data_IF_813338272488
#
_entry.id   IF_813338272488
#
_cell.length_a   1.000
_cell.length_b   1.000
_cell.length_c   1.000
_cell.angle_alpha   90.00
_cell.angle_beta   90.00
_cell.angle_gamma   90.00
#
_symmetry.space_group_name_H-M   'P 1'
#
loop_
_entity.id
_entity.type
_entity.pdbx_description
1 polymer ?
#
# COMPACT_ATOMS: atom_id res chain seq x y z
N UNK A 1 -51.30 -24.24 28.41
CA UNK A 1 -51.36 -23.90 30.09
C UNK A 1 -50.83 -22.80 30.60
N UNK A 2 -51.51 -22.25 31.80
CA UNK A 2 -50.95 -21.50 32.58
C UNK A 2 -49.20 -20.53 31.97
N UNK A 3 -49.42 -19.20 31.92
CA UNK A 3 -50.26 -18.12 32.66
C UNK A 3 -48.67 -18.07 34.15
N UNK A 4 -48.19 -16.46 33.43
CA UNK A 4 -47.19 -15.55 34.30
C UNK A 4 -46.75 -14.34 33.74
N UNK A 5 -47.10 -13.40 34.09
CA UNK A 5 -47.93 -12.43 35.00
C UNK A 5 -46.99 -12.40 36.51
N UNK A 6 -45.82 -10.97 36.63
CA UNK A 6 -45.17 -10.57 37.28
C UNK A 6 -44.65 -8.52 36.56
N UNK A 7 -45.63 -8.12 36.50
CA UNK A 7 -45.90 -7.30 37.53
C UNK A 7 -44.74 -5.74 38.32
N UNK A 8 -45.30 -4.70 38.13
CA UNK A 8 -44.71 -3.40 38.25
C UNK A 8 -44.33 -3.27 39.45
N UNK A 9 -43.03 -2.45 39.78
CA UNK A 9 -42.54 -1.60 40.72
C UNK A 9 -42.28 -0.01 40.56
N UNK A 10 -42.88 0.99 40.80
CA UNK A 10 -42.59 2.14 40.54
C UNK A 10 -42.24 2.96 42.12
N UNK A 11 -41.14 3.14 42.11
CA UNK A 11 -40.54 4.26 43.48
C UNK A 11 -39.90 6.01 42.82
N UNK A 12 -41.35 6.99 43.24
CA UNK A 12 -41.08 8.12 42.84
C UNK A 12 -40.29 8.39 44.36
N UNK A 13 -39.03 9.22 44.59
CA UNK A 13 -38.92 10.15 45.80
C UNK A 13 -39.14 11.63 45.37
N UNK A 14 -40.15 11.88 46.26
CA UNK A 14 -39.85 13.78 45.98
C UNK A 14 -40.13 13.36 47.51
N UNK A 15 -38.69 14.51 48.24
CA UNK A 15 -38.83 15.08 49.58
C UNK A 15 -38.81 16.18 48.75
N UNK A 16 -39.22 17.53 49.78
CA UNK A 16 -39.00 18.63 49.58
C UNK A 16 -38.24 18.89 51.00
N UNK A 17 -37.20 20.04 50.91
CA UNK A 17 -36.67 20.57 52.23
C UNK A 17 -36.41 22.55 51.85
N UNK A 18 -37.75 22.99 51.83
CA UNK A 18 -37.33 24.82 52.29
C UNK A 18 -37.39 24.56 53.73
N UNK A 19 -36.36 24.87 54.04
CA UNK A 19 -36.44 26.37 55.16
C UNK A 19 -34.94 26.74 55.10
N UNK A 20 -34.67 28.13 55.79
CA UNK A 20 -33.61 28.94 55.78
C UNK A 20 -33.30 29.52 54.77
N UNK A 21 -34.29 30.24 54.24
CA UNK A 21 -33.74 31.80 54.16
C UNK A 21 -33.61 32.85 55.54
N UNK A 22 -32.99 33.54 55.51
CA UNK A 22 -32.88 34.98 56.46
C UNK A 22 -31.61 34.38 57.86
N UNK A 23 -30.78 34.09 57.55
CA UNK A 23 -29.72 34.72 58.31
C UNK A 23 -27.76 34.40 57.45
N UNK A 24 -28.30 35.28 56.52
CA UNK A 24 -26.24 35.44 56.02
C UNK A 24 -26.42 36.45 54.82
N UNK A 25 -27.17 37.56 54.81
CA UNK A 25 -26.89 38.69 54.19
C UNK A 25 -26.52 39.91 54.99
N UNK A 26 -25.33 39.89 54.92
CA UNK A 26 -23.94 40.74 56.25
C UNK A 26 -22.69 39.96 56.08
N UNK A 27 -21.75 40.45 55.56
CA UNK A 27 -20.34 39.30 55.70
C UNK A 27 -19.87 38.58 54.13
N UNK A 28 -19.62 39.02 53.54
CA UNK A 28 -18.97 38.66 52.20
C UNK A 28 -18.68 39.28 51.08
N UNK A 29 -17.92 40.64 51.53
CA UNK A 29 -17.66 41.66 50.25
C UNK A 29 -16.05 41.15 50.14
N UNK A 30 -15.77 39.99 50.33
CA UNK A 30 -14.51 39.82 49.38
C UNK A 30 -14.14 39.66 48.10
N UNK A 31 -13.03 40.42 47.50
CA UNK A 31 -13.01 40.45 46.27
C UNK A 31 -13.09 39.54 45.71
N UNK A 32 -14.14 38.77 44.99
CA UNK A 32 -13.51 37.84 43.60
C UNK A 32 -12.30 38.17 42.64
N UNK A 33 -11.48 38.11 43.10
CA UNK A 33 -10.51 38.13 41.77
C UNK A 33 -10.93 36.68 41.29
N UNK A 34 -11.13 37.33 39.82
CA UNK A 34 -11.41 36.27 38.74
C UNK A 34 -9.81 35.61 38.71
N UNK A 35 -10.07 34.04 39.03
CA UNK A 35 -8.66 33.18 38.91
C UNK A 35 -8.03 33.76 37.26
N UNK A 36 -6.46 34.06 37.13
CA UNK A 36 -5.81 34.57 36.25
C UNK A 36 -6.39 33.46 34.89
N UNK A 37 -7.09 34.35 34.22
CA UNK A 37 -7.37 33.80 32.52
C UNK A 37 -6.37 33.33 31.80
N UNK A 38 -5.62 31.64 32.17
CA UNK A 38 -4.79 30.85 31.50
C UNK A 38 -4.57 31.47 30.10
N UNK A 39 -3.24 31.66 29.77
CA UNK A 39 -3.54 32.28 28.66
C UNK A 39 -3.77 31.50 27.07
N UNK A 40 -4.79 31.79 26.46
CA UNK A 40 -5.55 30.93 25.59
C UNK A 40 -4.04 30.71 24.49
N UNK A 41 -3.08 29.65 25.16
CA UNK A 41 -2.53 29.47 23.86
C UNK A 41 -2.94 28.93 22.78
N UNK A 42 -3.36 29.86 21.52
CA UNK A 42 -4.19 29.58 20.28
C UNK A 42 -2.66 28.75 19.65
N UNK A 43 -2.73 27.34 19.52
CA UNK A 43 -2.15 26.38 19.02
C UNK A 43 -2.31 26.48 17.25
N UNK A 44 -1.64 27.02 16.68
CA UNK A 44 -1.73 27.62 15.12
C UNK A 44 -1.53 26.15 14.32
N UNK A 45 -2.78 25.78 13.64
CA UNK A 45 -2.94 24.44 13.09
C UNK A 45 -1.50 24.36 12.22
N UNK A 46 -0.66 23.37 12.46
CA UNK A 46 0.07 23.09 11.22
C UNK A 46 -0.20 21.85 10.29
N UNK A 47 -0.80 22.46 9.43
CA UNK A 47 -0.85 21.89 7.64
C UNK A 47 0.08 20.64 7.24
N UNK A 48 -0.19 19.85 6.67
CA UNK A 48 0.78 19.03 6.04
C UNK A 48 1.60 19.04 4.80
N UNK A 49 2.67 19.35 5.19
CA UNK A 49 3.32 20.02 3.89
C UNK A 49 3.21 19.86 2.46
N UNK A 50 2.48 19.86 1.72
CA UNK A 50 2.17 19.40 0.20
C UNK A 50 3.28 19.67 -0.48
N UNK A 51 3.74 18.56 -1.38
CA UNK A 51 3.85 18.76 -2.45
C UNK A 51 3.10 18.54 -3.85
N UNK A 52 3.21 19.90 -4.60
CA UNK A 52 1.92 19.68 -5.57
C UNK A 52 2.41 19.08 -7.05
N UNK A 53 3.87 18.92 -6.85
CA UNK A 53 4.48 18.05 -8.46
C UNK A 53 4.52 16.45 -8.63
N UNK A 54 3.77 15.97 -6.79
CA UNK A 54 3.62 14.68 -6.54
C UNK A 54 2.60 13.90 -5.42
N UNK A 55 1.55 13.28 -6.80
CA UNK A 55 0.40 12.79 -6.07
C UNK A 55 1.07 11.41 -5.71
N UNK A 56 0.50 11.04 -4.20
CA UNK A 56 1.12 9.48 -3.60
C UNK A 56 0.02 8.87 -3.27
N UNK A 57 -1.01 7.87 -3.74
CA UNK A 57 -1.67 7.16 -3.09
C UNK A 57 -1.25 6.02 -2.64
N UNK A 58 -1.73 4.99 -1.27
CA UNK A 58 -1.48 4.09 -0.96
C UNK A 58 -2.34 3.16 -2.32
N UNK A 59 -2.37 1.97 -1.87
CA UNK A 59 -2.95 0.56 -3.02
C UNK A 59 -4.45 0.19 -2.08
N UNK A 60 -4.44 0.43 -0.81
CA UNK A 60 -5.54 0.15 0.28
C UNK A 60 -6.42 1.06 -0.64
N UNK A 61 -5.83 2.66 -0.59
CA UNK A 61 -6.92 3.68 -0.40
C UNK A 61 -7.97 3.80 -1.97
N UNK A 62 -8.07 2.44 -2.58
CA UNK A 62 -9.22 2.16 -3.79
C UNK A 62 -10.35 2.79 -3.46
N UNK A 63 -11.03 3.37 -4.30
CA UNK A 63 -12.64 3.65 -4.03
C UNK A 63 -13.51 2.60 -4.27
N UNK A 64 -12.85 1.42 -4.86
CA UNK A 64 -13.67 0.66 -5.41
C UNK A 64 -12.22 -0.57 -5.82
N UNK A 65 -12.62 -1.82 -5.24
CA UNK A 65 -11.67 -3.04 -5.65
C UNK A 65 -12.56 -4.20 -5.55
N UNK A 66 -12.16 -5.01 -6.17
CA UNK A 66 -12.82 -6.71 -6.19
C UNK A 66 -11.24 -7.83 -5.62
N UNK A 67 -10.13 -7.27 -5.59
CA UNK A 67 -9.36 -7.96 -5.05
C UNK A 67 -9.02 -8.73 -4.14
N UNK A 68 -8.81 -8.33 -2.96
CA UNK A 68 -9.12 -8.52 -1.22
C UNK A 68 -9.74 -7.45 -0.59
N UNK A 69 -10.88 -7.84 0.01
CA UNK A 69 -11.45 -7.24 0.78
C UNK A 69 -11.02 -6.11 2.27
N UNK A 70 -9.95 -6.55 2.46
CA UNK A 70 -9.03 -5.99 3.71
C UNK A 70 -7.48 -5.94 3.03
N UNK A 71 -6.72 -4.98 3.48
CA UNK A 71 -5.79 -5.04 2.76
C UNK A 71 -4.55 -5.88 3.54
N UNK A 72 -3.47 -6.11 3.09
CA UNK A 72 -2.45 -7.65 3.56
C UNK A 72 -1.19 -6.66 4.77
N UNK A 73 -1.19 -7.34 5.68
CA UNK A 73 -0.41 -6.72 6.40
C UNK A 73 1.06 -7.30 6.00
N UNK A 74 1.96 -6.01 5.47
CA UNK A 74 3.54 -5.98 5.11
C UNK A 74 4.25 -4.89 5.43
N UNK A 75 4.70 -5.20 6.82
CA UNK A 75 5.57 -4.34 7.04
C UNK A 75 6.92 -3.21 6.98
N UNK A 76 7.02 -4.03 5.26
CA UNK A 76 8.35 -3.42 4.18
C UNK A 76 7.43 -2.61 3.06
N UNK A 77 5.92 -2.42 3.21
CA UNK A 77 5.44 -1.73 2.36
C UNK A 77 4.83 -0.06 2.91
N UNK A 78 4.31 0.75 1.98
CA UNK A 78 3.44 1.92 2.73
C UNK A 78 2.43 1.52 2.75
N UNK A 79 2.19 2.41 4.18
CA UNK A 79 0.95 2.11 5.22
C UNK A 79 1.21 1.26 6.21
N UNK A 80 2.23 0.02 5.79
CA UNK A 80 2.65 -1.17 6.39
C UNK A 80 1.36 -1.92 5.84
N UNK A 81 0.77 -1.28 4.90
CA UNK A 81 0.10 -3.02 3.81
C UNK A 81 0.08 -2.72 2.28
N UNK A 82 -1.05 -3.34 2.17
CA UNK A 82 -0.64 -3.77 0.80
C UNK A 82 -1.76 -4.34 0.06
N UNK A 83 -2.21 -3.82 -1.26
CA UNK A 83 -3.57 -4.25 -1.71
C UNK A 83 -3.21 -5.70 -2.42
N UNK A 84 -3.74 -7.05 -2.12
CA UNK A 84 -3.03 -8.27 -3.20
C UNK A 84 -4.49 -8.74 -3.64
N UNK A 85 -4.18 -9.34 -5.19
CA UNK A 85 -4.51 -10.17 -5.49
C UNK A 85 -3.96 -11.82 -5.76
N UNK A 86 -4.69 -12.53 -5.24
CA UNK A 86 -4.21 -13.85 -5.32
C UNK A 86 -5.33 -14.75 -5.57
N UNK A 87 -6.09 -15.02 -7.28
CA UNK A 87 -6.52 -16.15 -7.14
C UNK A 87 -7.06 -17.37 -8.08
N UNK A 88 -6.73 -18.72 -8.15
CA UNK A 88 -7.03 -19.49 -9.08
C UNK A 88 -8.32 -19.74 -10.12
N UNK A 89 -9.10 -19.15 -9.47
CA UNK A 89 -10.90 -18.90 -10.26
C UNK A 89 -11.19 -17.49 -10.49
N UNK A 90 -11.41 -17.36 -11.53
CA UNK A 90 -11.68 -16.08 -12.44
C UNK A 90 -13.24 -15.49 -11.92
N UNK A 91 -13.45 -14.24 -12.20
CA UNK A 91 -14.67 -13.87 -11.92
C UNK A 91 -16.05 -14.74 -12.73
N UNK A 92 -17.48 -14.39 -11.83
CA UNK A 92 -18.29 -14.92 -12.67
C UNK A 92 -18.38 -14.27 -14.12
N UNK A 93 -18.71 -14.79 -15.42
CA UNK A 93 -19.15 -13.92 -16.65
C UNK A 93 -17.21 -13.37 -17.21
N UNK A 94 -16.60 -13.58 -16.41
CA UNK A 94 -15.24 -13.59 -17.00
C UNK A 94 -14.26 -12.10 -16.81
N UNK A 95 -15.03 -11.04 -15.85
CA UNK A 95 -15.11 -9.92 -15.37
C UNK A 95 -13.72 -9.83 -14.96
N UNK A 96 -13.19 -8.49 -15.04
CA UNK A 96 -12.04 -8.23 -14.17
C UNK A 96 -11.68 -7.89 -13.38
N UNK A 97 -10.64 -8.35 -12.49
CA UNK A 97 -10.06 -7.93 -11.30
C UNK A 97 -9.53 -6.69 -11.37
N UNK A 98 -10.02 -5.88 -10.60
CA UNK A 98 -9.93 -4.25 -10.66
C UNK A 98 -10.16 -3.57 -9.45
N UNK A 99 -9.31 -2.08 -9.39
CA UNK A 99 -9.11 -1.20 -8.34
C UNK A 99 -9.21 0.16 -9.14
N UNK A 100 -10.10 0.74 -8.52
CA UNK A 100 -10.32 2.19 -8.36
C UNK A 100 -10.25 3.33 -7.40
N UNK A 101 -9.16 3.93 -8.18
CA UNK A 101 -8.46 5.40 -7.43
C UNK A 101 -9.00 6.35 -7.92
N UNK A 102 -9.50 7.64 -6.80
CA UNK A 102 -9.91 8.86 -7.40
C UNK A 102 -8.81 9.83 -6.74
N UNK A 103 -7.99 10.67 -7.57
CA UNK A 103 -7.20 12.11 -7.45
C UNK A 103 -7.14 13.55 -7.59
N UNK A 104 -6.70 14.24 -7.28
CA UNK A 104 -6.33 15.61 -7.64
C UNK A 104 -5.09 15.85 -8.25
N UNK A 105 -5.41 16.61 -9.16
CA UNK A 105 -3.96 16.88 -10.13
C UNK A 105 -4.36 18.47 -9.74
N UNK A 106 -3.54 19.54 -9.70
CA UNK A 106 -3.57 20.77 -9.07
C UNK A 106 -2.92 21.60 -10.03
N UNK A 107 -2.25 20.85 -11.15
CA UNK A 107 -1.40 21.65 -12.31
C UNK A 107 -1.83 20.73 -13.45
N UNK A 108 -2.14 21.58 -14.58
CA UNK A 108 -1.87 20.98 -16.10
C UNK A 108 -0.01 20.42 -16.27
N UNK A 109 -0.34 19.38 -16.59
CA UNK A 109 1.04 19.22 -17.31
C UNK A 109 0.98 17.31 -17.68
N UNK A 110 2.66 17.12 -18.25
CA UNK A 110 2.95 15.85 -18.40
C UNK A 110 2.89 15.54 -17.02
N UNK A 111 2.78 13.84 -16.83
CA UNK A 111 2.82 13.21 -15.35
C UNK A 111 3.38 11.90 -16.00
N UNK A 112 4.69 11.93 -14.99
CA UNK A 112 4.98 10.14 -15.32
C UNK A 112 4.74 9.19 -14.09
N UNK A 113 3.75 8.04 -14.59
CA UNK A 113 3.41 7.05 -13.60
C UNK A 113 4.39 6.05 -13.27
N UNK A 114 3.96 6.14 -11.86
CA UNK A 114 4.73 5.07 -11.17
C UNK A 114 3.90 4.02 -9.95
N UNK A 115 4.61 2.98 -10.00
CA UNK A 115 3.59 1.96 -8.89
C UNK A 115 4.88 1.20 -8.32
N UNK A 116 4.59 1.04 -6.83
CA UNK A 116 4.90 0.46 -5.97
C UNK A 116 4.54 -1.02 -5.46
N UNK A 117 4.90 -2.03 -6.08
CA UNK A 117 4.08 -3.77 -6.64
C UNK A 117 5.34 -4.82 -7.10
N UNK A 118 4.45 -5.70 -7.44
CA UNK A 118 4.93 -6.93 -8.26
C UNK A 118 5.06 -6.41 -9.41
N UNK A 119 6.02 -6.41 -10.68
CA UNK A 119 6.63 -6.12 -11.68
C UNK A 119 5.64 -6.66 -12.31
N UNK A 120 4.87 -6.43 -13.20
CA UNK A 120 3.81 -7.01 -14.43
C UNK A 120 4.42 -8.54 -15.11
N UNK A 121 3.54 -9.24 -15.26
CA UNK A 121 3.82 -10.04 -16.15
C UNK A 121 4.27 -10.33 -17.52
N UNK A 122 4.97 -10.83 -18.06
CA UNK A 122 5.47 -10.86 -19.58
C UNK A 122 4.27 -11.46 -20.77
N UNK A 123 4.53 -11.17 -21.83
CA UNK A 123 4.19 -10.82 -23.23
C UNK A 123 3.82 -12.39 -23.35
N UNK A 124 5.03 -13.07 -23.76
CA UNK A 124 5.14 -14.55 -23.82
C UNK A 124 5.59 -15.54 -23.40
N UNK A 125 5.55 -16.90 -23.54
CA UNK A 125 5.87 -17.53 -22.32
C UNK A 125 7.20 -18.05 -21.97
N UNK A 126 8.38 -16.67 -23.05
CA UNK A 126 10.11 -17.10 -23.33
C UNK A 126 10.11 -16.88 -21.71
N UNK A 127 10.04 -15.95 -21.04
CA UNK A 127 9.94 -15.62 -20.02
C UNK A 127 9.65 -16.36 -18.18
N UNK A 128 10.22 -15.57 -17.28
CA UNK A 128 9.50 -16.39 -15.99
C UNK A 128 8.27 -15.73 -15.89
N UNK A 129 7.16 -15.91 -15.71
CA UNK A 129 5.82 -15.73 -15.48
C UNK A 129 5.52 -15.48 -13.99
N UNK A 130 6.15 -14.78 -12.74
CA UNK A 130 5.43 -15.54 -11.75
C UNK A 130 4.58 -14.42 -10.87
N UNK A 131 3.37 -13.19 -11.63
CA UNK A 131 2.58 -12.23 -11.89
C UNK A 131 1.85 -12.00 -13.03
N UNK A 132 0.76 -11.57 -12.58
CA UNK A 132 -0.10 -11.19 -13.82
C UNK A 132 0.32 -10.45 -14.60
N UNK A 133 -0.02 -9.76 -16.26
CA UNK A 133 -0.01 -8.80 -16.63
C UNK A 133 -1.35 -7.86 -16.15
N UNK A 134 -0.97 -6.50 -16.01
CA UNK A 134 -2.08 -5.74 -15.61
C UNK A 134 -2.24 -4.48 -16.94
N UNK A 135 -3.60 -3.99 -16.90
CA UNK A 135 -4.07 -2.80 -17.79
C UNK A 135 -4.30 -1.47 -16.33
N UNK A 136 -4.01 -0.46 -17.54
CA UNK A 136 -4.81 0.92 -16.34
C UNK A 136 -5.79 1.42 -17.69
N UNK A 137 -6.77 2.36 -17.04
CA UNK A 137 -7.07 3.38 -17.52
C UNK A 137 -7.34 4.51 -16.65
N UNK A 138 -6.95 5.53 -17.25
CA UNK A 138 -7.09 6.87 -17.04
C UNK A 138 -8.73 7.77 -17.05
N UNK A 139 -9.58 8.36 -16.47
CA UNK A 139 -10.73 8.85 -17.17
C UNK A 139 -11.30 8.20 -17.92
N UNK A 140 -12.03 8.24 -18.72
CA UNK A 140 -12.17 7.59 -19.89
C UNK A 140 -11.74 7.39 -20.72
N UNK A 141 -10.35 7.22 -21.08
CA UNK A 141 -9.33 6.88 -22.32
C UNK A 141 -9.59 5.35 -22.69
N UNK A 142 -8.72 5.14 -23.44
CA UNK A 142 -8.40 3.72 -23.90
C UNK A 142 -7.59 2.89 -23.22
N UNK A 143 -8.02 1.76 -22.77
CA UNK A 143 -6.94 0.77 -21.65
C UNK A 143 -5.92 0.35 -22.22
N UNK A 144 -5.03 0.87 -21.91
CA UNK A 144 -3.28 0.63 -21.86
C UNK A 144 -3.19 -0.79 -21.08
N UNK A 145 -2.59 -1.78 -22.31
CA UNK A 145 -2.19 -2.92 -21.40
C UNK A 145 -0.02 -2.85 -20.65
N UNK A 146 -0.55 -3.50 -19.99
CA UNK A 146 1.51 -3.47 -19.85
C UNK A 146 2.09 -4.51 -19.55
N UNK A 147 2.78 -5.34 -19.99
CA UNK A 147 3.59 -6.39 -20.02
C UNK A 147 4.87 -6.04 -19.21
N UNK A 148 5.99 -7.30 -18.88
CA UNK A 148 6.98 -6.99 -18.24
C UNK A 148 7.78 -6.08 -18.89
N UNK A 149 7.79 -6.40 -20.42
CA UNK A 149 8.30 -5.59 -21.58
C UNK A 149 8.39 -4.27 -21.69
N UNK A 150 6.75 -3.50 -21.16
CA UNK A 150 6.77 -2.55 -21.77
C UNK A 150 6.54 -1.79 -20.09
N UNK A 151 7.46 -2.19 -19.01
CA UNK A 151 7.80 -1.68 -17.78
C UNK A 151 8.93 -1.41 -17.52
N UNK A 152 9.36 -0.33 -16.61
CA UNK A 152 10.73 0.09 -16.15
C UNK A 152 10.70 -0.63 -15.01
N UNK A 153 11.70 -1.42 -14.50
CA UNK A 153 11.73 -1.70 -13.47
C UNK A 153 12.99 -0.92 -12.26
N UNK A 154 12.98 -0.44 -11.67
CA UNK A 154 14.47 1.00 -11.14
C UNK A 154 14.56 0.04 -9.81
N UNK A 155 13.85 -0.13 -9.12
CA UNK A 155 14.55 -0.50 -7.70
C UNK A 155 13.90 -1.87 -6.80
N UNK A 156 14.43 -2.69 -6.27
CA UNK A 156 13.61 -3.36 -5.10
C UNK A 156 13.82 -3.08 -4.03
N UNK A 157 12.50 -2.60 -3.45
CA UNK A 157 12.39 -1.98 -1.67
C UNK A 157 12.55 -2.91 -0.94
N UNK A 158 11.36 -4.32 -1.37
CA UNK A 158 10.53 -4.92 0.06
C UNK A 158 10.32 -6.22 -1.19
N UNK A 159 10.72 -7.49 -0.29
CA UNK A 159 10.51 -8.54 -0.58
C UNK A 159 9.27 -9.06 -1.98
N UNK A 160 9.63 -8.91 -2.82
CA UNK A 160 8.87 -9.50 -4.35
C UNK A 160 8.06 -7.67 -4.40
N UNK A 161 8.57 -6.63 -4.12
CA UNK A 161 8.11 -5.26 -4.22
C UNK A 161 8.97 -4.47 -4.92
N UNK A 162 8.68 -4.05 -6.15
CA UNK A 162 9.82 -2.95 -7.03
C UNK A 162 8.94 -1.48 -7.45
N UNK A 163 10.37 -0.67 -7.08
CA UNK A 163 9.40 0.41 -8.36
C UNK A 163 9.23 0.38 -9.36
N UNK A 164 8.37 0.30 -10.20
CA UNK A 164 8.03 0.67 -11.79
C UNK A 164 7.93 1.81 -12.28
N UNK A 165 7.94 1.94 -13.55
CA UNK A 165 7.97 2.86 -14.44
C UNK A 165 6.85 2.59 -15.19
N UNK A 166 5.70 3.05 -15.29
CA UNK A 166 4.17 2.22 -16.25
C UNK A 166 3.83 3.21 -17.16
N UNK A 167 3.98 3.94 -17.59
CA UNK A 167 3.74 5.05 -18.51
C UNK A 167 4.47 6.77 -18.13
N UNK A 168 3.42 7.72 -18.84
CA UNK A 168 3.28 8.95 -19.05
C UNK A 168 2.21 9.44 -19.68
N UNK A 169 1.79 10.66 -19.12
CA UNK A 169 0.04 11.00 -19.48
C UNK A 169 0.32 12.73 -19.21
N UNK A 170 -0.90 13.12 -19.82
CA UNK A 170 -0.99 14.31 -20.06
C UNK A 170 -2.58 14.78 -19.09
N UNK A 171 -2.21 14.83 -18.11
CA UNK A 171 -3.40 15.65 -17.24
C UNK A 171 -3.80 17.10 -16.62
N UNK A 172 -5.29 17.22 -17.00
CA UNK A 172 -5.83 18.64 -16.50
C UNK A 172 -5.85 19.03 -14.84
N UNK A 173 -5.56 19.76 -14.89
CA UNK A 173 -5.97 20.86 -13.21
C UNK A 173 -7.74 19.78 -12.83
N UNK A 174 -7.76 19.49 -11.79
CA UNK A 174 -8.78 18.82 -11.63
C UNK A 174 -8.88 17.69 -11.26
N UNK A 175 -10.27 16.91 -11.08
CA UNK A 175 -10.42 15.34 -10.27
C UNK A 175 -10.51 14.45 -11.71
N UNK A 176 -9.48 13.19 -11.25
CA UNK A 176 -9.16 11.96 -12.09
C UNK A 176 -9.41 10.74 -11.38
N UNK A 177 -9.30 10.07 -12.31
CA UNK A 177 -9.55 8.51 -12.18
C UNK A 177 -8.63 7.44 -12.75
N UNK A 178 -7.77 6.75 -11.83
CA UNK A 178 -7.70 5.69 -12.39
C UNK A 178 -8.03 4.00 -12.25
N UNK A 179 -7.86 3.61 -13.04
CA UNK A 179 -8.64 2.12 -12.70
C UNK A 179 -7.00 1.37 -13.21
N UNK A 180 -6.69 0.10 -12.17
CA UNK A 180 -6.05 -0.88 -12.55
C UNK A 180 -6.71 -2.24 -12.57
N UNK A 181 -6.11 -2.76 -13.58
CA UNK A 181 -7.07 -4.12 -14.01
C UNK A 181 -6.50 -5.27 -14.42
N UNK A 182 -6.66 -6.72 -14.15
CA UNK A 182 -6.21 -7.56 -14.08
C UNK A 182 -7.08 -8.60 -14.64
N UNK A 183 -6.88 -9.24 -16.41
CA UNK A 183 -7.45 -9.57 -17.14
C UNK A 183 -7.03 -11.14 -17.43
N UNK A 184 -5.79 -11.74 -17.08
CA UNK A 184 -5.38 -12.17 -17.74
C UNK A 184 -4.30 -13.01 -16.58
N UNK A 185 -4.16 -14.50 -16.50
CA UNK A 185 -3.43 -15.35 -15.19
C UNK A 185 -1.97 -15.30 -15.45
N UNK A 186 -1.34 -15.52 -14.05
CA UNK A 186 0.28 -15.60 -14.79
C UNK A 186 0.54 -16.98 -15.53
N UNK A 187 1.19 -16.99 -15.97
CA UNK A 187 1.77 -17.77 -17.04
C UNK A 187 1.94 -19.22 -16.49
N UNK A 188 2.88 -19.04 -15.24
CA UNK A 188 3.42 -20.20 -14.25
C UNK A 188 2.68 -20.93 -14.01
N UNK A 189 1.28 -20.84 -13.67
CA UNK A 189 0.50 -22.01 -12.94
C UNK A 189 -1.27 -21.20 -13.05
N UNK A 190 -1.16 -20.66 -13.77
CA UNK A 190 -2.45 -20.23 -14.50
C UNK A 190 -3.63 -19.51 -12.91
N UNK A 191 -2.91 -19.07 -12.62
CA UNK A 191 -3.59 -18.18 -11.25
C UNK A 191 -3.65 -16.25 -11.63
N UNK A 192 -4.53 -16.03 -10.88
CA UNK A 192 -4.51 -14.19 -11.01
C UNK A 192 -3.52 -13.65 -9.90
N UNK A 193 -2.39 -12.76 -10.32
CA UNK A 193 -2.12 -13.11 -9.02
C UNK A 193 -1.60 -11.53 -9.54
N UNK A 194 -1.31 -10.06 -8.59
CA UNK A 194 -0.57 -8.84 -8.61
C UNK A 194 -0.64 -8.22 -7.45
N UNK A 195 0.18 -7.61 -7.26
CA UNK A 195 -0.15 -6.92 -5.66
C UNK A 195 0.62 -5.17 -5.85
N UNK A 196 0.11 -4.34 -5.24
CA UNK A 196 -0.01 -3.05 -5.37
C UNK A 196 0.10 -2.61 -4.09
N UNK A 197 1.48 -1.32 -3.91
CA UNK A 197 1.37 -1.02 -2.72
C UNK A 197 1.40 0.29 -2.53
N UNK A 198 1.38 1.04 -3.46
CA UNK A 198 0.86 2.43 -4.12
C UNK A 198 1.69 2.88 -5.07
N UNK A 199 1.05 3.94 -5.73
CA UNK A 199 1.43 4.45 -6.87
C UNK A 199 1.08 5.72 -6.67
N UNK A 200 1.99 6.68 -7.33
CA UNK A 200 2.36 7.68 -7.66
C UNK A 200 2.37 8.34 -9.15
N UNK A 201 2.23 9.52 -9.17
CA UNK A 201 2.41 10.68 -10.45
C UNK A 201 3.04 11.82 -9.94
N UNK A 202 4.28 11.65 -10.75
CA UNK A 202 5.17 12.61 -10.21
C UNK A 202 5.38 13.48 -12.15
N UNK A 203 5.25 15.05 -11.86
CA UNK A 203 4.72 16.30 -12.86
C UNK A 203 6.53 16.28 -13.56
N UNK A 204 6.29 15.96 -14.95
CA UNK A 204 7.62 16.88 -15.98
C UNK A 204 7.25 18.03 -15.98
N UNK A 205 8.12 18.29 -16.88
CA UNK A 205 8.64 19.88 -17.56
C UNK A 205 10.03 19.40 -18.39
N UNK A 206 9.30 19.98 -19.26
CA UNK A 206 10.39 19.93 -20.32
C UNK A 206 11.46 18.38 -20.78
N UNK A 207 10.29 17.80 -20.44
CA UNK A 207 10.95 16.07 -20.01
C UNK A 207 11.63 15.87 -18.80
N UNK A 208 12.09 16.88 -17.79
CA UNK A 208 12.01 16.93 -16.53
C UNK A 208 11.88 16.38 -15.28
N UNK A 209 11.60 15.54 -14.40
CA UNK A 209 10.79 15.28 -13.47
C UNK A 209 11.17 15.95 -11.98
N UNK A 210 9.63 16.61 -11.53
CA UNK A 210 9.93 17.89 -10.99
C UNK A 210 9.67 17.37 -9.62
N UNK A 211 10.22 16.59 -8.49
CA UNK A 211 10.22 16.09 -7.50
C UNK A 211 10.21 16.99 -6.24
N UNK A 212 10.18 17.95 -6.51
CA UNK A 212 10.03 18.86 -5.01
C UNK A 212 10.71 18.49 -3.92
N UNK A 213 10.54 19.24 -2.26
CA UNK A 213 11.75 19.18 -1.55
C UNK A 213 11.01 17.66 -0.41
N UNK A 214 9.43 17.49 -0.80
CA UNK A 214 8.84 16.84 0.60
C UNK A 214 8.36 15.80 -0.52
N UNK A 215 8.72 14.33 0.13
CA UNK A 215 8.82 13.13 -0.31
C UNK A 215 8.16 12.04 0.48
N UNK A 216 7.38 10.95 0.40
CA UNK A 216 7.24 9.98 1.31
C UNK A 216 8.17 9.11 1.73
N UNK A 217 7.81 8.56 2.72
CA UNK A 217 9.32 7.95 3.47
C UNK A 217 9.25 6.45 2.88
N UNK A 218 8.37 5.62 1.90
CA UNK A 218 8.91 5.32 0.87
C UNK A 218 8.60 5.35 -0.32
N UNK A 219 10.16 6.09 -0.75
CA UNK A 219 10.02 6.28 -2.57
C UNK A 219 11.26 6.11 -2.54
N UNK A 220 11.38 6.08 -4.42
CA UNK A 220 12.50 5.41 -4.51
C UNK A 220 13.91 5.68 -4.96
N UNK A 221 15.26 5.76 -4.12
CA UNK A 221 16.28 6.19 -3.87
C UNK A 221 17.08 6.94 -5.55
N UNK A 222 17.07 6.09 -6.43
CA UNK A 222 17.46 6.46 -7.56
C UNK A 222 16.18 6.24 -8.63
N UNK A 223 15.22 7.27 -8.79
CA UNK A 223 14.54 6.65 -9.96
C UNK A 223 15.25 7.25 -11.20
N UNK A 224 16.60 7.23 -11.74
CA UNK A 224 17.32 7.37 -12.86
C UNK A 224 17.37 5.72 -12.85
N UNK A 225 17.82 4.79 -11.97
CA UNK A 225 18.60 3.22 -12.24
C UNK A 225 17.60 2.68 -13.45
N UNK A 226 18.23 1.86 -14.08
CA UNK A 226 18.20 1.04 -15.56
C UNK A 226 18.12 -0.40 -15.42
N UNK A 227 18.73 -0.53 -14.33
CA UNK A 227 19.80 -2.00 -14.38
C UNK A 227 18.74 -3.13 -14.08
N UNK A 228 17.72 -3.09 -13.97
CA UNK A 228 16.75 -3.89 -13.38
C UNK A 228 16.02 -4.77 -14.84
N UNK A 229 16.61 -5.37 -15.88
CA UNK A 229 16.39 -5.70 -17.22
C UNK A 229 14.91 -6.78 -16.32
N UNK A 230 15.37 -8.16 -16.11
CA UNK A 230 14.75 -8.98 -15.45
C UNK A 230 14.65 -9.16 -14.02
N UNK A 231 13.44 -8.91 -13.24
CA UNK A 231 13.28 -8.73 -11.76
C UNK A 231 13.57 -10.28 -10.92
N UNK A 232 13.20 -11.33 -11.78
CA UNK A 232 13.04 -12.44 -11.64
C UNK A 232 13.79 -13.27 -12.61
N UNK A 233 14.36 -14.62 -12.21
CA UNK A 233 15.24 -15.39 -12.80
C UNK A 233 14.15 -17.18 -12.88
N UNK A 234 14.66 -17.97 -14.08
CA UNK A 234 13.71 -19.11 -13.31
C UNK A 234 14.46 -19.15 -12.33
N UNK A 235 13.48 -20.55 -11.74
CA UNK A 235 14.11 -21.53 -10.38
C UNK A 235 14.99 -22.05 -10.84
N UNK A 236 15.54 -22.67 -11.98
CA UNK A 236 16.58 -23.94 -12.41
C UNK A 236 17.94 -22.54 -12.57
N UNK A 237 17.93 -21.66 -13.18
CA UNK A 237 19.13 -20.35 -12.97
C UNK A 237 19.12 -19.93 -11.96
N UNK A 238 18.53 -19.46 -10.73
CA UNK A 238 18.92 -19.29 -9.04
C UNK A 238 19.27 -20.50 -8.81
N UNK A 239 19.18 -22.17 -8.86
CA UNK A 239 19.40 -23.41 -8.11
C UNK A 239 20.75 -23.64 -9.05
N UNK A 240 21.86 -22.77 -10.42
CA UNK A 240 22.80 -23.24 -10.98
C UNK A 240 23.52 -22.18 -10.15
N UNK A 241 22.88 -20.89 -9.97
CA UNK A 241 23.92 -19.74 -9.50
C UNK A 241 24.33 -20.22 -8.09
N UNK A 242 23.22 -20.62 -7.21
CA UNK A 242 23.33 -21.69 -5.82
C UNK A 242 24.47 -22.60 -5.71
N UNK A 243 24.45 -22.95 -6.62
CA UNK A 243 25.51 -24.68 -6.84
C UNK A 243 27.03 -23.83 -7.44
N UNK A 244 27.01 -23.33 -8.43
CA UNK A 244 28.35 -22.21 -8.19
C UNK A 244 29.04 -21.36 -7.41
N UNK A 245 28.17 -20.52 -6.35
CA UNK A 245 28.66 -19.81 -5.45
C UNK A 245 27.97 -20.13 -4.03
N UNK A 246 28.03 -21.02 -3.18
CA UNK A 246 27.49 -22.23 -2.12
C UNK A 246 27.48 -20.73 -1.24
N UNK A 247 28.47 -19.95 -1.26
CA UNK A 247 28.54 -19.33 0.19
C UNK A 247 27.83 -17.97 -0.13
N UNK A 248 27.56 -17.42 -1.23
CA UNK A 248 26.68 -16.56 -1.33
C UNK A 248 25.16 -16.37 -0.58
N UNK A 249 24.98 -15.67 0.33
CA UNK A 249 22.79 -15.68 0.66
C UNK A 249 22.41 -14.86 -0.64
N UNK A 250 22.85 -14.04 -1.44
CA UNK A 250 21.96 -13.19 -2.29
C UNK A 250 21.07 -14.29 -2.54
N UNK A 251 21.19 -14.80 -3.99
CA UNK A 251 20.84 -16.22 -4.36
C UNK A 251 19.41 -16.88 -4.43
N UNK A 252 20.07 -16.95 -2.83
CA UNK A 252 18.99 -18.44 -1.45
C UNK A 252 18.00 -17.24 -1.35
N UNK A 253 18.49 -16.03 -0.65
CA UNK A 253 17.20 -14.89 -0.63
C UNK A 253 16.57 -14.40 -1.83
N UNK A 254 16.88 -14.61 -2.74
CA UNK A 254 16.24 -14.28 -4.32
C UNK A 254 15.49 -14.86 -4.68
N UNK A 255 15.55 -16.47 -4.31
CA UNK A 255 15.24 -17.66 -4.67
C UNK A 255 13.74 -17.71 -4.06
N UNK A 256 13.79 -17.61 -2.63
CA UNK A 256 12.59 -17.65 -1.47
C UNK A 256 11.68 -16.14 -1.81
N UNK A 257 12.20 -15.79 -2.74
CA UNK A 257 11.15 -14.70 -2.97
C UNK A 257 10.32 -15.39 -3.94
N UNK A 258 10.70 -16.06 -4.89
CA UNK A 258 10.00 -16.66 -6.03
C UNK A 258 8.95 -17.84 -5.77
N UNK A 259 9.76 -18.54 -4.92
CA UNK A 259 8.80 -19.35 -3.84
C UNK A 259 8.01 -18.91 -2.62
N UNK A 260 8.08 -17.32 -2.39
CA UNK A 260 6.34 -16.59 -1.93
C UNK A 260 5.82 -16.30 -2.84
N UNK A 261 6.43 -16.19 -3.90
CA UNK A 261 5.15 -15.66 -5.58
C UNK A 261 4.29 -16.80 -5.61
N UNK A 262 5.18 -18.23 -5.71
CA UNK A 262 4.46 -19.03 -5.97
C UNK A 262 3.22 -19.83 -5.52
N UNK A 263 3.60 -19.30 -3.67
CA UNK A 263 2.94 -19.64 -2.43
C UNK A 263 3.38 -21.04 -2.01
N UNK A 264 4.39 -21.12 -2.08
CA UNK A 264 5.08 -22.61 -1.81
C UNK A 264 6.26 -21.85 -0.76
N UNK A 265 5.59 -21.60 0.58
CA UNK A 265 5.85 -20.86 1.75
C UNK A 265 7.16 -21.92 2.53
N UNK A 266 6.76 -23.02 2.23
CA UNK A 266 7.92 -24.16 2.64
C UNK A 266 9.38 -24.21 2.20
N UNK A 267 9.58 -23.67 0.94
CA UNK A 267 10.82 -23.84 0.31
C UNK A 267 11.25 -22.47 0.32
N UNK A 268 10.20 -21.80 0.52
CA UNK A 268 10.83 -20.09 0.66
C UNK A 268 11.69 -19.67 2.14
N UNK A 269 10.97 -20.70 3.05
CA UNK A 269 11.57 -20.51 4.82
C UNK A 269 12.59 -21.61 4.60
N UNK A 270 13.08 -22.90 3.74
CA UNK A 270 14.27 -23.46 3.58
C UNK A 270 15.21 -22.52 3.01
N UNK A 271 15.02 -21.82 1.70
CA UNK A 271 16.56 -21.37 1.49
C UNK A 271 16.71 -19.88 2.07
N UNK A 272 15.46 -19.23 2.74
CA UNK A 272 15.74 -18.37 4.31
C UNK A 272 16.94 -18.66 5.04
N UNK A 273 16.52 -20.33 5.41
CA UNK A 273 17.39 -20.28 6.68
C UNK A 273 18.64 -20.85 6.44
N UNK A 274 18.68 -21.58 5.22
CA UNK A 274 19.86 -21.55 4.27
C UNK A 274 21.06 -20.07 4.78
N UNK A 275 20.18 -19.09 4.40
CA UNK A 275 21.16 -18.05 3.94
C UNK A 275 21.10 -17.07 5.29
N UNK A 276 20.48 -17.63 6.16
CA UNK A 276 20.84 -16.82 7.34
C UNK A 276 21.82 -17.58 7.91
N UNK A 277 21.91 -18.95 7.94
CA UNK A 277 23.66 -19.59 8.14
C UNK A 277 24.72 -18.87 7.38
N UNK A 278 24.54 -18.52 6.41
CA UNK A 278 25.66 -17.53 5.69
C UNK A 278 26.01 -15.77 5.48
N UNK A 279 24.67 -15.66 6.44
CA UNK A 279 24.57 -13.94 7.49
C UNK A 279 23.80 -13.76 8.29
N UNK A 280 24.47 -14.03 9.51
CA UNK A 280 23.58 -14.01 10.77
C UNK A 280 23.11 -13.28 11.10
N UNK A 281 24.07 -11.94 10.51
CA UNK A 281 24.14 -10.55 11.53
C UNK A 281 22.68 -9.80 9.97
N UNK A 282 22.36 -10.29 9.32
CA UNK A 282 21.29 -9.92 8.36
C UNK A 282 19.74 -9.72 8.64
N UNK A 283 19.67 -8.94 9.37
CA UNK A 283 18.46 -8.90 10.06
C UNK A 283 17.43 -8.67 9.23
N UNK A 284 17.49 -8.50 7.76
CA UNK A 284 16.46 -8.19 6.59
C UNK A 284 15.65 -10.15 6.24
N UNK A 285 16.87 -10.68 6.51
CA UNK A 285 16.84 -12.18 6.62
C UNK A 285 15.75 -12.92 7.68
N UNK A 286 15.87 -12.10 8.68
CA UNK A 286 15.47 -12.57 9.57
C UNK A 286 13.99 -11.99 9.83
N UNK A 287 13.53 -10.72 9.34
CA UNK A 287 12.44 -10.16 8.74
C UNK A 287 11.51 -10.86 7.91
N UNK A 288 12.05 -11.46 6.82
CA UNK A 288 11.80 -12.54 5.64
C UNK A 288 11.46 -13.86 6.43
N UNK A 289 11.76 -14.03 7.12
CA UNK A 289 11.73 -15.54 7.87
C UNK A 289 10.47 -15.04 8.86
N UNK A 290 10.36 -14.10 9.47
CA UNK A 290 9.29 -13.74 9.97
C UNK A 290 8.18 -13.50 9.37
N UNK A 291 7.61 -13.11 8.24
CA UNK A 291 6.57 -12.86 6.81
C UNK A 291 6.21 -14.28 6.15
N UNK A 292 6.90 -15.58 6.49
CA UNK A 292 6.97 -16.51 5.58
C UNK A 292 6.05 -17.55 6.49
#
# INVERSE_FOLDING_TARGET
MKRLIVAVIIFTLVVASVSSQEQAKKANNEKQQHPPKAPAVKIAPEFPKENPNLIFIEGEDAVSTNFNREPTLNFSCSGKRTLQLNRSSGLQGGASFYADYVFFVKNDGDYELWYGGTPSGPKDDLYPSFVSPFRYTIDNNKPVNRYREDITVVENYSPSYYWNIFGETKLKAGTHRIRFEVTEKRRYDNRYYFYLDNFFLIRKENGRRIKGNILPEVFPKNMENRTINFPFRSIDDYLIIIREKPDNPRPLVELSLIYTLIGDYLNALKYLKRASILSPDNYNILLLIAKN
#
